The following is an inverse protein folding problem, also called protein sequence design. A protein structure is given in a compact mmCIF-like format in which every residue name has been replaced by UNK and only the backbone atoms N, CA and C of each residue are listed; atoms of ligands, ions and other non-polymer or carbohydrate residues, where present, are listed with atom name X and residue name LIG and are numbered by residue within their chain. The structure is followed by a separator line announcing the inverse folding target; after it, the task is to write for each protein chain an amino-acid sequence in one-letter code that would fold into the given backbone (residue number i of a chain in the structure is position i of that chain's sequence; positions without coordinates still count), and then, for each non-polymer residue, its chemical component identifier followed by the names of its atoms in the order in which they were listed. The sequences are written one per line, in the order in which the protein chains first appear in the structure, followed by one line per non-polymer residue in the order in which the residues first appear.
data_IF_499613148336
#
_entry.id   IF_499613148336
#
_cell.length_a   1.000
_cell.length_b   1.000
_cell.length_c   1.000
_cell.angle_alpha   90.00
_cell.angle_beta   90.00
_cell.angle_gamma   90.00
#
_symmetry.space_group_name_H-M   'P 1'
#
loop_
_entity.id
_entity.type
_entity.pdbx_description
1 polymer ?
#
# COMPACT_ATOMS: atom_id res chain seq x y z
N UNK A 1 12.17 -8.63 21.05
CA UNK A 1 12.54 -9.44 19.40
C UNK A 1 12.75 -8.38 18.73
N UNK A 2 14.09 -8.60 17.88
CA UNK A 2 14.33 -8.36 16.43
C UNK A 2 13.42 -9.08 15.13
N UNK A 3 12.44 -8.53 14.42
CA UNK A 3 12.24 -8.80 13.16
C UNK A 3 13.63 -9.40 12.62
N UNK A 4 13.19 -10.25 11.96
CA UNK A 4 14.12 -11.07 11.24
C UNK A 4 13.88 -10.18 10.05
N UNK A 5 15.48 -9.84 9.43
CA UNK A 5 15.71 -8.54 8.35
C UNK A 5 15.21 -9.31 7.17
N UNK A 6 13.99 -8.47 6.44
CA UNK A 6 13.30 -8.65 5.22
C UNK A 6 13.83 -9.20 4.81
N UNK A 7 13.77 -10.38 3.91
CA UNK A 7 15.70 -10.90 2.70
C UNK A 7 14.90 -10.12 1.88
N UNK A 8 15.79 -9.96 1.00
CA UNK A 8 16.13 -8.79 -0.23
C UNK A 8 15.12 -9.48 -1.00
N UNK A 9 14.13 -8.45 -1.51
CA UNK A 9 13.82 -8.48 -2.64
C UNK A 9 14.65 -8.54 -4.07
N UNK A 10 14.78 -9.52 -4.76
CA UNK A 10 15.39 -9.70 -5.54
C UNK A 10 15.68 -8.10 -7.02
N UNK A 11 16.94 -8.01 -7.03
CA UNK A 11 17.13 -6.43 -7.33
C UNK A 11 15.99 -6.28 -8.61
N UNK A 12 15.12 -5.03 -9.08
CA UNK A 12 15.09 -4.71 -10.46
C UNK A 12 16.76 -4.65 -11.13
N UNK A 13 16.55 -5.44 -12.27
CA UNK A 13 17.58 -5.18 -13.13
C UNK A 13 17.05 -4.12 -14.01
N UNK A 14 17.72 -3.19 -13.91
CA UNK A 14 17.75 -1.79 -14.28
C UNK A 14 18.54 -2.11 -16.13
N UNK A 15 18.12 -1.73 -16.74
CA UNK A 15 18.64 -1.55 -18.09
C UNK A 15 19.77 -0.82 -17.80
N UNK A 16 21.17 -0.67 -18.71
CA UNK A 16 22.05 0.11 -18.19
C UNK A 16 22.69 1.33 -17.92
N UNK A 17 21.31 2.47 -17.91
CA UNK A 17 21.21 3.01 -17.41
C UNK A 17 20.97 3.66 -16.32
N UNK A 18 20.24 2.81 -15.49
CA UNK A 18 20.28 3.30 -14.12
C UNK A 18 20.74 2.14 -12.72
N UNK A 19 21.87 3.01 -13.03
CA UNK A 19 23.18 2.39 -12.41
C UNK A 19 23.44 2.76 -10.63
N UNK A 20 22.77 4.15 -10.37
CA UNK A 20 22.82 4.70 -8.82
C UNK A 20 21.92 4.16 -8.06
N UNK A 21 22.45 3.85 -7.05
CA UNK A 21 21.10 3.23 -6.02
C UNK A 21 21.49 4.16 -4.48
N UNK A 22 20.57 4.72 -4.42
CA UNK A 22 20.29 5.63 -3.29
C UNK A 22 19.06 4.48 -1.69
N UNK A 23 19.68 4.05 -0.69
CA UNK A 23 18.66 3.45 -0.08
C UNK A 23 18.30 4.00 0.94
N UNK A 24 16.97 4.25 1.88
CA UNK A 24 16.63 5.25 3.11
C UNK A 24 15.24 4.18 4.02
N UNK A 25 14.95 4.89 4.97
CA UNK A 25 14.10 3.69 5.79
C UNK A 25 12.35 5.24 5.83
N UNK A 26 11.38 4.06 5.54
CA UNK A 26 10.11 4.51 5.93
C UNK A 26 9.42 4.22 5.79
N UNK A 27 7.96 4.28 6.83
CA UNK A 27 6.95 3.35 6.60
C UNK A 27 7.31 2.23 7.33
N UNK A 28 8.39 1.60 7.91
CA UNK A 28 8.47 0.88 8.40
C UNK A 28 9.33 -0.32 7.77
N UNK A 29 10.13 -0.06 6.81
CA UNK A 29 10.60 -0.40 5.76
C UNK A 29 11.60 -0.38 5.06
N UNK A 30 12.34 -0.65 4.21
CA UNK A 30 13.44 0.05 3.35
C UNK A 30 12.92 0.18 2.09
N UNK A 31 13.57 1.98 2.01
CA UNK A 31 12.86 2.12 0.56
C UNK A 31 13.95 2.01 -0.57
N UNK A 32 14.20 2.29 -1.48
CA UNK A 32 15.25 2.44 -2.84
C UNK A 32 14.65 2.64 -3.84
N UNK A 33 15.85 4.40 -4.75
CA UNK A 33 15.67 4.71 -5.54
C UNK A 33 16.85 4.52 -6.57
N UNK A 34 16.58 4.29 -7.85
CA UNK A 34 17.67 3.85 -8.85
C UNK A 34 17.91 4.92 -9.91
N UNK A 35 18.32 5.68 -9.89
CA UNK A 35 18.64 6.93 -10.73
C UNK A 35 19.87 6.55 -12.08
N UNK A 36 19.80 7.61 -12.76
CA UNK A 36 21.04 7.54 -13.69
C UNK A 36 22.22 7.91 -13.36
N UNK A 37 22.34 9.05 -12.16
CA UNK A 37 22.80 9.83 -11.83
C UNK A 37 23.10 10.12 -10.23
N UNK A 38 24.13 10.00 -9.49
CA UNK A 38 24.47 9.99 -8.06
C UNK A 38 23.04 11.60 -7.32
N UNK A 39 21.87 10.85 -6.56
CA UNK A 39 21.00 11.99 -6.40
C UNK A 39 21.75 13.45 -5.26
N UNK A 40 21.68 14.35 -5.83
CA UNK A 40 22.43 15.31 -4.50
C UNK A 40 21.50 15.17 -3.30
N UNK A 41 22.74 15.53 -2.13
CA UNK A 41 22.63 15.63 -0.92
C UNK A 41 21.51 15.87 -0.07
N UNK A 42 21.47 17.41 -1.14
CA UNK A 42 19.92 18.26 -0.54
C UNK A 42 18.95 17.49 -1.26
N UNK A 43 18.66 17.09 -2.53
CA UNK A 43 17.55 16.12 -2.83
C UNK A 43 17.21 15.05 -1.66
N UNK A 44 18.47 14.21 -1.32
CA UNK A 44 18.14 13.32 -0.47
C UNK A 44 17.71 13.57 0.53
N UNK A 45 18.24 14.49 1.22
CA UNK A 45 17.41 14.82 2.59
C UNK A 45 15.75 16.00 2.45
N UNK A 46 15.28 16.27 1.22
CA UNK A 46 14.13 16.46 1.28
C UNK A 46 12.88 15.15 0.77
N UNK A 47 13.82 14.52 0.39
CA UNK A 47 12.89 12.97 0.39
C UNK A 47 12.70 12.08 1.72
N UNK A 48 13.95 12.50 2.98
CA UNK A 48 13.62 12.07 3.73
C UNK A 48 12.54 13.05 4.71
N UNK A 49 12.74 14.60 4.99
CA UNK A 49 11.57 14.98 5.12
C UNK A 49 10.13 14.47 4.72
N UNK A 50 9.85 14.72 3.62
CA UNK A 50 8.75 14.39 2.70
C UNK A 50 8.01 12.99 3.36
N UNK A 51 9.37 12.02 3.68
CA UNK A 51 8.88 10.41 4.12
C UNK A 51 8.13 10.75 5.24
N UNK A 52 9.25 11.79 6.48
CA UNK A 52 8.65 12.01 8.05
C UNK A 52 7.59 12.54 7.97
N UNK A 53 7.66 13.64 7.23
CA UNK A 53 5.52 14.63 6.46
C UNK A 53 4.73 13.44 6.40
N UNK A 54 4.65 12.94 5.43
CA UNK A 54 3.78 11.68 5.67
C UNK A 54 3.71 10.75 6.63
N UNK A 55 4.66 10.03 7.19
CA UNK A 55 4.07 9.35 8.60
C UNK A 55 4.26 10.30 10.04
N UNK A 56 4.35 11.41 9.87
CA UNK A 56 3.78 12.42 10.89
C UNK A 56 2.30 12.55 10.84
N UNK A 57 1.82 12.67 9.12
CA UNK A 57 0.33 12.68 9.14
C UNK A 57 -0.38 11.25 9.09
N UNK A 58 0.00 10.16 8.64
CA UNK A 58 -0.43 9.27 8.14
C UNK A 58 -0.20 7.78 8.82
N UNK A 59 0.52 7.89 9.67
CA UNK A 59 1.00 6.80 10.40
C UNK A 59 0.31 6.54 11.87
N UNK A 60 -0.50 5.62 11.52
CA UNK A 60 -0.91 4.38 12.90
C UNK A 60 0.17 4.08 13.76
N UNK A 61 0.94 3.81 13.53
CA UNK A 61 2.35 3.23 15.31
C UNK A 61 3.01 4.38 15.05
N UNK A 62 3.05 5.70 14.92
CA UNK A 62 3.92 6.25 15.21
C UNK A 62 2.87 7.47 16.16
N UNK A 63 2.94 7.66 17.75
CA UNK A 63 2.14 8.15 18.66
C UNK A 63 1.76 9.67 18.49
N UNK A 64 2.51 10.32 17.79
CA UNK A 64 2.48 12.30 17.55
C UNK A 64 1.93 12.12 16.34
N UNK A 65 1.55 11.10 15.47
CA UNK A 65 1.03 11.37 14.61
C UNK A 65 -0.36 11.77 14.18
N UNK A 66 -0.96 12.76 13.41
CA UNK A 66 -2.39 13.36 13.07
C UNK A 66 -3.40 12.13 13.41
N UNK A 67 -3.61 11.33 12.50
CA UNK A 67 -4.54 9.89 12.75
C UNK A 67 -4.33 9.48 13.92
N UNK A 68 -3.36 9.16 14.60
CA UNK A 68 -2.89 8.45 15.81
C UNK A 68 -3.16 9.14 17.40
N UNK A 69 -3.26 10.79 16.95
CA UNK A 69 -4.08 11.48 17.45
C UNK A 69 -5.84 11.82 17.47
N UNK A 70 -6.00 11.72 16.45
CA UNK A 70 -7.24 12.07 16.29
C UNK A 70 -7.88 10.36 17.06
N UNK A 71 -7.29 9.62 16.58
CA UNK A 71 -7.74 8.25 16.86
C UNK A 71 -8.10 8.03 18.86
N UNK A 72 -7.03 8.39 19.15
CA UNK A 72 -6.67 8.55 20.87
C UNK A 72 -7.18 9.52 21.60
N UNK A 73 -7.98 10.80 20.82
CA UNK A 73 -8.79 11.42 21.93
C UNK A 73 -8.15 12.47 21.83
N UNK A 74 -6.65 12.66 21.58
CA UNK A 74 -5.99 13.71 21.88
C UNK A 74 -6.67 15.01 21.11
N UNK A 75 -7.26 15.26 19.94
CA UNK A 75 -7.63 16.35 19.25
C UNK A 75 -8.95 16.66 19.62
N UNK A 76 -9.68 15.90 20.60
CA UNK A 76 -10.93 15.85 21.37
C UNK A 76 -11.90 15.09 21.34
N UNK A 77 -13.00 14.60 22.18
CA UNK A 77 -13.87 13.40 21.99
C UNK A 77 -15.01 13.65 21.04
N UNK A 78 -15.48 15.03 19.84
CA UNK A 78 -16.67 15.13 19.40
C UNK A 78 -15.73 15.01 17.64
N UNK A 79 -17.04 15.60 16.62
CA UNK A 79 -16.45 15.93 15.46
C UNK A 79 -14.46 16.85 15.20
N UNK A 80 -14.13 16.25 14.51
CA UNK A 80 -12.59 16.60 14.44
C UNK A 80 -12.59 16.72 12.75
N UNK A 81 -11.60 18.19 12.95
CA UNK A 81 -11.41 18.86 11.47
C UNK A 81 -9.84 18.66 11.78
N UNK A 82 -9.50 17.97 10.21
CA UNK A 82 -7.78 17.93 10.59
C UNK A 82 -7.55 18.70 9.21
N UNK A 83 -6.79 19.42 8.93
CA UNK A 83 -5.64 19.93 7.81
C UNK A 83 -4.49 18.90 7.50
N UNK A 84 -4.47 18.08 6.43
CA UNK A 84 -4.06 17.30 6.21
C UNK A 84 -2.54 18.05 4.94
N UNK A 85 -1.42 17.13 4.85
CA UNK A 85 -0.40 17.55 4.27
C UNK A 85 -1.20 18.29 2.64
N UNK A 86 -0.42 18.65 1.85
CA UNK A 86 -0.70 19.16 0.46
C UNK A 86 -0.94 18.24 -0.21
N UNK A 87 -2.07 18.15 -0.98
CA UNK A 87 -2.29 16.58 -2.04
C UNK A 87 -2.42 15.42 -1.56
N UNK A 88 -3.52 15.82 -0.22
CA UNK A 88 -3.53 14.29 0.26
C UNK A 88 -5.24 14.11 0.03
N UNK A 89 -5.64 14.82 -0.51
CA UNK A 89 -6.86 14.55 -1.55
C UNK A 89 -6.84 13.57 -2.75
N UNK A 90 -6.00 13.32 -3.04
CA UNK A 90 -5.46 12.69 -4.24
C UNK A 90 -5.77 11.05 -3.19
N UNK A 91 -5.51 10.61 -2.40
CA UNK A 91 -5.15 9.63 -1.38
C UNK A 91 -6.81 9.63 -0.81
N UNK A 92 -7.42 10.54 -0.43
CA UNK A 92 -9.17 10.43 0.33
C UNK A 92 -9.88 9.94 -0.81
N UNK A 93 -9.38 10.52 -2.38
CA UNK A 93 -10.48 10.37 -3.30
C UNK A 93 -10.11 8.92 -3.42
N UNK A 94 -9.29 8.12 -3.43
CA UNK A 94 -8.71 6.87 -4.20
C UNK A 94 -9.47 5.75 -2.98
N UNK A 95 -9.48 5.94 -1.48
CA UNK A 95 -9.94 5.67 -0.60
C UNK A 95 -11.62 5.71 -1.19
N UNK A 96 -12.14 6.76 -0.94
CA UNK A 96 -13.87 6.58 -1.12
C UNK A 96 -13.84 6.02 -2.56
N UNK A 97 -13.13 5.86 -3.75
CA UNK A 97 -13.45 4.74 -5.12
C UNK A 97 -13.17 3.64 -4.04
N UNK A 98 -11.99 3.09 -3.71
CA UNK A 98 -11.84 1.81 -3.43
C UNK A 98 -13.00 1.75 -2.30
N UNK A 99 -13.16 2.45 -1.36
CA UNK A 99 -14.47 2.05 -0.76
C UNK A 99 -15.86 1.58 -0.92
N UNK A 100 -16.12 2.13 -1.69
CA UNK A 100 -17.57 2.41 -2.86
C UNK A 100 -17.14 1.04 -4.39
N UNK A 101 -16.06 1.20 -4.66
CA UNK A 101 -16.11 -0.58 -5.65
C UNK A 101 -15.88 -1.70 -5.30
N UNK A 102 -15.61 -1.96 -3.75
CA UNK A 102 -15.74 -3.07 -2.76
C UNK A 102 -16.96 -3.18 -1.99
N UNK A 103 -17.37 -2.31 -2.14
CA UNK A 103 -18.75 -2.18 -0.50
C UNK A 103 -17.91 -2.71 0.59
N UNK A 104 -17.41 -1.37 0.65
CA UNK A 104 -16.77 -1.32 2.33
C UNK A 104 -15.92 -2.06 2.50
N UNK A 105 -15.37 -3.45 1.49
CA UNK A 105 -14.60 -4.30 2.06
C UNK A 105 -12.78 -3.69 2.15
N UNK A 106 -12.77 -2.93 1.52
CA UNK A 106 -11.20 -2.45 1.79
C UNK A 106 -12.16 -0.97 2.75
N UNK A 107 -11.67 -0.46 3.74
CA UNK A 107 -12.21 0.75 4.69
C UNK A 107 -11.04 1.00 5.39
N UNK A 108 -10.39 2.12 5.11
CA UNK A 108 -9.00 2.69 6.24
C UNK A 108 -9.87 2.85 7.58
N UNK A 109 -10.87 2.53 8.20
CA UNK A 109 -11.02 2.17 9.27
C UNK A 109 -10.48 0.66 10.24
N UNK A 110 -10.40 -0.01 9.40
CA UNK A 110 -9.91 -1.04 9.64
C UNK A 110 -8.59 -1.66 10.39
N UNK A 111 -7.73 -0.38 10.55
CA UNK A 111 -6.94 0.36 11.34
C UNK A 111 -7.33 -0.38 13.03
N UNK A 112 -8.58 0.06 13.85
CA UNK A 112 -8.72 -0.85 15.00
C UNK A 112 -9.01 -2.15 14.84
N UNK A 113 -9.32 -2.90 13.86
CA UNK A 113 -9.74 -3.93 13.58
C UNK A 113 -8.24 -4.74 13.68
N UNK A 114 -7.35 -4.46 13.28
CA UNK A 114 -6.01 -4.70 13.10
C UNK A 114 -5.57 -5.12 14.87
N UNK A 115 -5.51 -3.51 15.46
CA UNK A 115 -5.27 -3.57 16.90
C UNK A 115 -6.20 -4.51 17.63
N UNK A 116 -6.74 -5.14 17.44
CA UNK A 116 -7.86 -6.00 18.18
C UNK A 116 -7.69 -6.92 17.72
N UNK A 117 -6.75 -7.31 16.72
CA UNK A 117 -5.94 -8.91 16.55
C UNK A 117 -4.55 -9.18 16.56
N UNK A 118 -4.01 -7.47 17.42
CA UNK A 118 -2.97 -7.76 17.89
C UNK A 118 -2.11 -7.27 17.01
N UNK A 119 -2.29 -6.68 15.66
CA UNK A 119 -1.55 -6.04 15.01
C UNK A 119 -1.72 -4.83 15.79
N UNK A 120 -1.34 -3.96 16.20
CA UNK A 120 -1.39 -2.71 16.81
C UNK A 120 0.34 -2.05 16.99
N UNK A 121 0.32 -1.00 17.94
CA UNK A 121 2.06 -0.09 17.74
C UNK A 121 2.74 -0.42 18.17
N UNK A 122 2.42 -1.65 18.98
CA UNK A 122 3.39 -2.43 19.82
C UNK A 122 4.23 -3.93 18.97
N UNK A 123 3.22 -3.98 18.19
CA UNK A 123 3.30 -5.39 17.28
C UNK A 123 3.33 -6.74 18.80
N UNK A 124 2.15 -6.44 19.76
CA UNK A 124 2.07 -7.52 20.07
C UNK A 124 1.84 -9.14 19.80
N UNK A 125 0.95 -8.89 18.95
CA UNK A 125 0.34 -10.02 18.22
C UNK A 125 -0.23 -10.85 18.89
N UNK A 126 -1.10 -10.28 19.72
CA UNK A 126 -1.61 -11.45 20.94
C UNK A 126 -3.54 -10.79 21.05
N UNK A 127 -4.15 -11.77 20.20
CA UNK A 127 -5.33 -11.01 20.32
C UNK A 127 -5.99 -10.92 21.62
N UNK A 128 -6.90 -9.67 21.28
CA UNK A 128 -7.64 -9.00 22.66
C UNK A 128 -8.58 -10.12 22.72
N UNK A 129 -9.21 -10.18 24.31
CA UNK A 129 -9.72 -11.01 24.66
C UNK A 129 -11.73 -10.34 24.03
N UNK A 130 -12.51 -11.36 22.98
CA UNK A 130 -13.48 -10.97 22.39
C UNK A 130 -13.57 -10.32 21.56
N UNK A 131 -12.21 -10.03 20.79
CA UNK A 131 -11.91 -9.63 19.47
C UNK A 131 -13.20 -10.04 18.31
N UNK A 132 -13.47 -11.17 18.10
CA UNK A 132 -14.25 -11.54 17.36
C UNK A 132 -15.85 -10.81 17.00
N UNK A 133 -16.09 -10.75 18.06
CA UNK A 133 -17.47 -9.89 18.69
C UNK A 133 -17.52 -8.36 18.30
N UNK A 134 -15.89 -7.90 18.30
CA UNK A 134 -15.84 -6.35 18.22
C UNK A 134 -15.43 -6.03 16.77
N UNK A 135 -14.43 -6.89 15.86
CA UNK A 135 -13.90 -6.73 14.62
C UNK A 135 -14.92 -6.40 13.52
N UNK A 136 -14.70 -5.54 12.50
CA UNK A 136 -15.69 -5.85 11.36
C UNK A 136 -16.72 -4.90 11.45
N UNK A 137 -17.46 -4.23 10.27
CA UNK A 137 -18.85 -3.12 9.98
C UNK A 137 -19.87 -4.21 10.76
N UNK A 138 -19.67 -5.54 10.30
CA UNK A 138 -20.51 -6.27 10.93
C UNK A 138 -21.16 -6.54 12.49
N UNK A 139 -20.24 -5.81 12.94
CA UNK A 139 -20.27 -5.42 14.34
C UNK A 139 -19.96 -4.53 15.51
N UNK A 140 -20.66 -3.72 14.30
CA UNK A 140 -20.63 -2.06 14.96
C UNK A 140 -19.51 -1.27 14.31
N UNK A 141 -18.15 -2.08 14.03
CA UNK A 141 -17.05 -1.07 14.00
C UNK A 141 -17.65 -0.22 13.15
N UNK A 142 -17.31 1.28 13.08
CA UNK A 142 -17.36 2.86 12.39
C UNK A 142 -16.68 2.25 10.67
N UNK A 143 -17.54 3.03 10.07
CA UNK A 143 -16.90 2.77 8.69
C UNK A 143 -16.85 4.04 8.26
N UNK A 144 -15.73 4.16 7.04
CA UNK A 144 -15.56 5.14 6.33
C UNK A 144 -17.00 5.79 5.75
N UNK A 145 -17.52 5.67 4.90
CA UNK A 145 -18.52 6.13 4.64
C UNK A 145 -19.52 7.03 5.28
N UNK A 146 -19.56 6.67 6.65
CA UNK A 146 -19.93 6.50 7.59
C UNK A 146 -19.39 7.75 8.60
N UNK A 147 -18.51 7.91 8.56
CA UNK A 147 -17.61 8.62 9.81
C UNK A 147 -17.37 9.71 8.84
N UNK A 148 -16.07 9.65 7.88
CA UNK A 148 -15.37 10.11 7.01
C UNK A 148 -16.08 10.94 6.19
N UNK A 149 -15.41 12.52 5.80
CA UNK A 149 -15.56 13.40 4.87
C UNK A 149 -14.44 14.18 4.39
N UNK A 150 -14.12 14.61 3.30
CA UNK A 150 -12.94 15.33 2.97
C UNK A 150 -13.56 16.72 2.26
N UNK A 151 -13.10 17.93 2.14
CA UNK A 151 -13.39 18.70 1.28
C UNK A 151 -11.45 19.44 0.73
N UNK A 152 -11.28 18.89 -0.51
CA UNK A 152 -9.99 18.83 -0.64
C UNK A 152 -8.89 17.98 0.39
N UNK A 153 -8.07 18.90 0.85
CA UNK A 153 -6.98 18.14 1.99
C UNK A 153 -7.63 18.61 3.45
N UNK A 154 -8.62 18.84 3.79
CA UNK A 154 -9.12 19.17 4.66
C UNK A 154 -10.29 17.45 4.96
N UNK A 155 -10.07 17.19 6.50
CA UNK A 155 -10.48 15.87 6.49
C UNK A 155 -11.25 16.10 7.54
N UNK A 156 -12.76 15.80 7.28
CA UNK A 156 -14.14 15.82 8.82
C UNK A 156 -14.29 14.26 9.27
N UNK A 157 -14.00 14.01 10.22
CA UNK A 157 -14.38 12.94 11.10
C UNK A 157 -15.55 13.22 12.26
N UNK A 158 -16.67 12.46 12.04
CA UNK A 158 -17.80 12.76 12.73
C UNK A 158 -17.51 11.63 14.33
N UNK A 159 -16.39 11.13 14.74
CA UNK A 159 -15.90 10.93 15.45
C UNK A 159 -14.55 10.46 15.68
N UNK A 160 -13.49 10.62 16.66
CA UNK A 160 -12.56 9.75 16.83
C UNK A 160 -12.96 8.60 16.11
N UNK A 161 -11.87 8.33 15.46
CA UNK A 161 -11.37 7.29 14.31
C UNK A 161 -9.95 6.76 14.42
N UNK A 162 -10.15 5.39 14.08
CA UNK A 162 -8.15 4.90 14.02
C UNK A 162 -8.23 5.09 12.35
N UNK A 163 -7.57 5.87 11.26
CA UNK A 163 -7.57 6.00 10.09
C UNK A 163 -6.06 4.76 9.67
N UNK A 164 -6.03 3.48 8.80
CA UNK A 164 -5.18 3.10 8.46
C UNK A 164 -4.95 3.06 7.02
N UNK A 165 -3.83 3.82 6.47
CA UNK A 165 -3.73 3.60 5.02
C UNK A 165 -3.12 2.62 4.29
N UNK A 166 -2.82 1.84 4.82
CA UNK A 166 -1.84 0.61 4.60
C UNK A 166 -2.34 -0.07 3.27
N UNK A 167 -3.62 0.64 2.95
CA UNK A 167 -3.70 -0.18 1.53
C UNK A 167 -3.50 0.63 0.47
N UNK A 168 -2.99 2.04 0.29
CA UNK A 168 -2.49 2.49 -0.82
C UNK A 168 -1.56 3.98 -0.53
N UNK A 169 -1.13 4.14 0.91
CA UNK A 169 -0.15 4.60 1.36
C UNK A 169 1.22 4.98 0.98
N UNK A 170 1.89 3.28 0.71
CA UNK A 170 3.08 3.14 0.30
C UNK A 170 3.12 3.54 -0.87
N UNK A 171 2.19 3.31 -2.00
CA UNK A 171 1.93 3.76 -3.17
C UNK A 171 2.03 5.68 -3.39
N UNK A 172 1.11 5.71 -2.87
CA UNK A 172 1.33 7.17 -2.74
C UNK A 172 2.13 8.48 -2.02
N UNK A 173 2.73 7.45 -0.94
CA UNK A 173 4.27 7.95 -0.87
C UNK A 173 5.48 8.17 -1.97
N UNK A 174 5.49 6.60 -2.77
CA UNK A 174 6.37 6.46 -3.85
C UNK A 174 5.76 7.42 -5.04
N UNK A 175 4.54 8.21 -5.28
CA UNK A 175 4.03 8.91 -6.02
C UNK A 175 4.77 10.45 -6.03
N UNK A 176 4.62 10.92 -4.24
CA UNK A 176 4.81 11.90 -3.77
C UNK A 176 6.31 12.29 -3.82
N UNK A 177 7.43 11.07 -3.76
CA UNK A 177 8.69 11.04 -4.17
C UNK A 177 8.81 11.04 -5.29
N UNK A 178 8.46 10.51 -6.50
CA UNK A 178 8.56 10.12 -7.65
C UNK A 178 8.11 11.74 -8.07
N UNK A 179 7.27 12.64 -7.85
CA UNK A 179 7.22 14.40 -8.13
C UNK A 179 8.24 14.73 -7.61
N UNK A 180 8.99 14.66 -6.08
CA UNK A 180 9.74 15.66 -5.91
C UNK A 180 11.41 15.19 -6.90
N UNK A 181 11.29 14.21 -7.25
CA UNK A 181 12.48 13.95 -8.60
C UNK A 181 12.46 14.69 -9.43
N UNK A 182 10.92 14.44 -10.48
CA UNK A 182 10.91 15.02 -11.58
C UNK A 182 10.89 16.52 -11.45
N UNK A 183 10.53 17.37 -10.23
CA UNK A 183 10.60 18.91 -9.80
C UNK A 183 12.19 19.24 -9.75
N UNK A 184 12.63 18.11 -9.22
CA UNK A 184 13.72 18.29 -9.09
C UNK A 184 15.31 18.06 -10.62
N UNK A 185 14.32 17.80 -12.00
CA UNK A 185 15.05 17.61 -12.89
C UNK A 185 15.61 16.36 -13.04
N UNK A 186 15.10 15.22 -12.28
CA UNK A 186 15.92 13.87 -12.18
C UNK A 186 15.79 13.24 -13.84
N UNK A 187 16.32 12.56 -14.06
CA UNK A 187 15.95 11.84 -14.97
C UNK A 187 15.22 10.51 -15.07
N UNK A 188 15.79 9.54 -15.75
CA UNK A 188 15.13 8.14 -15.51
C UNK A 188 15.60 7.46 -13.98
N UNK A 189 14.17 6.99 -13.24
CA UNK A 189 14.35 6.72 -12.38
C UNK A 189 13.41 5.41 -11.83
N UNK A 190 13.73 4.62 -10.72
CA UNK A 190 12.80 3.67 -10.31
C UNK A 190 12.78 4.02 -8.83
N UNK A 191 11.27 4.22 -8.31
CA UNK A 191 11.05 4.39 -6.94
C UNK A 191 10.58 3.24 -6.55
N UNK A 192 11.39 2.33 -5.76
CA UNK A 192 10.58 0.78 -4.65
C UNK A 192 10.05 1.18 -3.14
N UNK A 193 9.07 1.40 -2.58
CA UNK A 193 8.82 1.21 -1.13
C UNK A 193 8.68 -0.15 -0.90
N UNK A 194 9.27 -0.86 -1.42
CA UNK A 194 9.58 -2.33 -0.72
C UNK A 194 8.40 -3.22 -1.57
N UNK A 195 8.10 -3.43 -2.70
CA UNK A 195 7.56 -4.53 -3.53
C UNK A 195 6.31 -3.26 -4.38
N UNK A 196 6.03 -1.48 -3.72
CA UNK A 196 5.40 -0.68 -4.48
C UNK A 196 6.26 -0.33 -5.06
N UNK A 197 6.44 -0.07 -6.68
CA UNK A 197 7.09 0.21 -7.35
C UNK A 197 6.18 1.69 -8.30
N UNK A 198 7.49 2.38 -8.63
CA UNK A 198 6.91 3.31 -9.68
C UNK A 198 7.87 3.66 -10.52
N UNK A 199 7.99 3.19 -11.75
CA UNK A 199 8.73 3.25 -12.86
C UNK A 199 8.62 4.99 -13.47
N UNK A 200 10.01 5.75 -13.82
CA UNK A 200 9.72 6.77 -15.03
C UNK A 200 11.30 6.58 -15.72
N UNK A 201 11.18 6.11 -17.01
CA UNK A 201 12.49 5.48 -17.61
C UNK A 201 11.48 5.10 -19.06
N UNK A 202 12.31 6.23 -20.57
CA UNK A 202 11.94 6.06 -21.50
C UNK A 202 12.28 4.42 -21.92
N UNK A 203 13.42 3.55 -20.68
CA UNK A 203 13.47 2.72 -21.76
C UNK A 203 12.88 1.33 -20.88
N UNK A 204 12.56 0.47 -20.31
CA UNK A 204 12.31 -1.34 -19.90
C UNK A 204 12.73 -0.99 -18.92
N UNK A 205 12.17 -1.24 -17.87
CA UNK A 205 12.79 -1.58 -16.45
C UNK A 205 12.15 -2.80 -16.10
N UNK A 206 12.72 -4.58 -16.07
CA UNK A 206 12.47 -5.15 -15.90
C UNK A 206 12.39 -5.91 -14.11
N UNK A 207 11.14 -5.97 -13.86
CA UNK A 207 10.34 -6.27 -12.38
C UNK A 207 10.02 -7.37 -12.26
N UNK A 208 10.70 -8.11 -11.25
CA UNK A 208 10.33 -9.60 -11.00
C UNK A 208 8.97 -9.71 -10.20
N UNK A 209 8.15 -10.63 -10.36
CA UNK A 209 7.09 -11.26 -9.46
C UNK A 209 7.74 -12.04 -8.49
N UNK A 210 7.62 -11.57 -7.23
CA UNK A 210 8.53 -12.48 -6.29
C UNK A 210 6.98 -13.88 -5.93
N UNK A 211 7.63 -14.90 -5.66
CA UNK A 211 7.04 -15.69 -5.29
C UNK A 211 6.64 -16.01 -4.16
N UNK A 212 5.26 -15.87 -3.55
CA UNK A 212 5.37 -15.64 -1.55
C UNK A 212 5.25 -16.70 -1.19
N UNK A 213 5.50 -18.03 -2.05
CA UNK A 213 5.96 -19.44 -1.29
C UNK A 213 6.96 -19.34 -1.20
N UNK A 214 8.04 -19.14 -2.00
CA UNK A 214 9.68 -19.07 -2.36
C UNK A 214 10.22 -18.16 -2.38
N UNK A 215 10.46 -17.16 -1.18
CA UNK A 215 11.01 -15.81 -0.66
C UNK A 215 12.64 -16.35 -1.70
N UNK A 216 12.98 -15.45 -2.00
CA UNK A 216 13.92 -14.70 -3.70
C UNK A 216 13.31 -15.50 -4.79
N UNK A 217 12.58 -16.41 -4.82
CA UNK A 217 12.19 -16.74 -6.57
C UNK A 217 10.99 -15.86 -6.92
N UNK A 218 11.26 -15.97 -8.04
CA UNK A 218 9.98 -15.12 -8.92
C UNK A 218 8.95 -16.18 -9.52
N UNK A 219 7.85 -15.93 -9.39
CA UNK A 219 6.47 -16.65 -10.65
C UNK A 219 6.57 -15.94 -11.79
N UNK A 220 7.29 -14.88 -12.46
CA UNK A 220 7.70 -14.32 -13.46
C UNK A 220 8.28 -13.04 -13.67
N UNK A 221 8.04 -12.31 -14.59
CA UNK A 221 8.62 -10.94 -14.56
C UNK A 221 7.59 -10.17 -15.75
N UNK A 222 7.60 -8.58 -15.13
CA UNK A 222 6.77 -7.77 -16.38
C UNK A 222 8.15 -6.47 -16.58
N UNK A 223 7.99 -5.71 -17.49
CA UNK A 223 8.61 -4.89 -18.30
C UNK A 223 7.86 -3.80 -18.32
N UNK A 224 8.44 -2.71 -17.21
CA UNK A 224 7.40 -1.36 -17.19
C UNK A 224 8.59 -0.25 -17.75
N UNK A 225 7.35 0.98 -18.51
CA UNK A 225 8.26 2.37 -18.83
C UNK A 225 7.07 2.86 -17.63
N UNK A 226 7.00 4.42 -18.18
CA UNK A 226 6.34 5.28 -17.07
C UNK A 226 4.86 4.91 -16.65
N UNK A 227 5.15 3.60 -15.64
CA UNK A 227 4.09 2.95 -14.71
C UNK A 227 4.64 2.67 -13.38
N UNK A 228 3.44 2.42 -12.99
CA UNK A 228 3.72 1.52 -11.57
C UNK A 228 2.95 -0.16 -11.23
N UNK A 229 3.73 -0.72 -10.61
CA UNK A 229 3.39 -2.30 -10.21
C UNK A 229 3.63 -2.22 -8.95
N UNK A 230 2.07 -2.61 -8.13
CA UNK A 230 2.43 -2.92 -6.58
C UNK A 230 2.08 -4.37 -6.01
N UNK A 231 2.64 -4.91 -5.29
CA UNK A 231 2.35 -6.19 -4.98
C UNK A 231 1.98 -6.48 -4.05
N UNK A 232 0.97 -6.93 -3.65
CA UNK A 232 0.48 -7.42 -1.93
C UNK A 232 0.46 -9.10 -2.01
N UNK A 233 0.65 -9.59 -0.56
CA UNK A 233 0.50 -10.82 -0.19
C UNK A 233 0.46 -11.44 1.28
N UNK A 234 -0.60 -12.26 1.63
CA UNK A 234 -1.16 -12.48 2.84
C UNK A 234 0.23 -13.07 3.78
N UNK A 235 1.74 -14.19 2.89
CA UNK A 235 2.37 -13.98 3.74
C UNK A 235 3.83 -13.10 4.26
N UNK A 236 3.47 -12.12 3.94
CA UNK A 236 4.23 -10.66 4.24
C UNK A 236 4.04 -10.60 6.21
N UNK A 237 3.17 -10.47 6.50
CA UNK A 237 2.89 -9.84 7.45
C UNK A 237 1.76 -11.02 8.48
N UNK A 238 2.40 -12.11 9.12
CA UNK A 238 1.47 -13.05 9.22
C UNK A 238 1.86 -13.49 10.65
N UNK A 239 0.36 -13.74 11.76
CA UNK A 239 0.92 -14.05 13.04
C UNK A 239 -0.18 -14.96 13.47
N UNK A 240 -0.04 -15.47 14.65
CA UNK A 240 -0.61 -16.44 15.34
C UNK A 240 -1.72 -17.81 14.32
N UNK A 241 -2.12 -17.93 14.42
CA UNK A 241 -3.16 -18.83 13.71
C UNK A 241 -3.99 -18.76 12.50
N UNK A 242 -3.12 -18.19 11.82
CA UNK A 242 -3.10 -17.46 10.34
C UNK A 242 -4.12 -16.38 9.68
N UNK A 243 -3.49 -15.25 11.52
CA UNK A 243 -3.69 -14.18 10.69
C UNK A 243 -2.73 -13.57 9.85
N UNK A 244 -3.41 -12.51 9.26
CA UNK A 244 -2.48 -11.84 8.34
C UNK A 244 -3.14 -10.26 8.50
N UNK A 245 -2.47 -9.22 7.85
CA UNK A 245 -2.67 -8.08 7.93
C UNK A 245 -3.85 -7.25 6.40
N UNK A 246 -4.02 -8.19 6.29
CA UNK A 246 -5.21 -8.02 4.86
C UNK A 246 -6.24 -8.56 5.35
N UNK A 247 -7.19 -7.92 5.55
CA UNK A 247 -8.88 -7.98 6.17
C UNK A 247 -9.72 -7.68 5.30
N UNK A 248 -10.81 -8.34 5.38
CA UNK A 248 -12.03 -7.77 4.66
C UNK A 248 -12.81 -6.86 5.95
N UNK A 249 -13.21 -5.80 5.93
CA UNK A 249 -13.16 -4.50 6.40
C UNK A 249 -14.16 -5.11 7.06
N UNK A 250 -15.49 -5.50 6.11
CA UNK A 250 -16.94 -5.55 6.81
C UNK A 250 -16.69 -6.81 7.49
N UNK A 251 -16.20 -7.94 7.48
CA UNK A 251 -15.79 -8.61 8.36
C UNK A 251 -15.19 -9.01 9.31
N UNK A 252 -13.88 -8.08 9.54
CA UNK A 252 -13.01 -7.83 10.05
C UNK A 252 -12.23 -9.10 10.45
N UNK A 253 -12.40 -9.99 9.50
CA UNK A 253 -11.70 -10.98 9.17
C UNK A 253 -10.23 -11.54 8.28
N UNK A 254 -9.43 -11.81 8.58
CA UNK A 254 -8.40 -11.83 7.42
C UNK A 254 -9.09 -12.52 5.99
N UNK A 255 -8.87 -12.38 5.04
CA UNK A 255 -9.18 -12.93 3.81
C UNK A 255 -8.50 -14.05 2.98
N UNK A 256 -9.22 -14.76 2.44
CA UNK A 256 -9.34 -16.43 2.22
C UNK A 256 -9.10 -16.57 0.53
N UNK A 257 -8.42 -17.16 -0.19
CA UNK A 257 -8.46 -17.94 -1.08
C UNK A 257 -7.55 -17.12 -2.18
N UNK A 258 -7.16 -16.04 -2.20
CA UNK A 258 -5.82 -15.27 -2.46
C UNK A 258 -5.11 -15.09 -1.87
N UNK A 259 -3.77 -15.40 -2.56
CA UNK A 259 -2.66 -15.80 -1.78
C UNK A 259 -1.63 -14.43 -2.27
N UNK A 260 -1.71 -13.47 -3.52
CA UNK A 260 -0.72 -13.03 -3.54
C UNK A 260 -1.44 -12.08 -5.16
N UNK A 261 -1.67 -11.13 -5.35
CA UNK A 261 -1.90 -9.81 -5.80
C UNK A 261 -0.46 -9.19 -6.83
N UNK A 262 -0.79 -8.70 -8.41
CA UNK A 262 -0.05 -7.55 -8.55
C UNK A 262 -0.75 -6.50 -9.14
N UNK A 263 -0.95 -5.33 -9.46
CA UNK A 263 -1.60 -4.55 -10.37
C UNK A 263 -0.62 -3.51 -10.65
N UNK A 264 -1.00 -3.30 -12.21
CA UNK A 264 -0.09 -2.16 -12.92
C UNK A 264 -1.03 -0.86 -13.15
N UNK A 265 -1.12 0.02 -12.94
CA UNK A 265 -1.07 1.26 -12.98
C UNK A 265 -0.88 2.72 -13.28
N UNK A 266 -1.59 3.82 -13.29
CA UNK A 266 -0.62 4.96 -13.88
C UNK A 266 0.11 5.26 -12.70
N UNK A 267 0.10 5.78 -11.64
CA UNK A 267 0.12 5.84 -9.95
C UNK A 267 0.29 5.04 -9.47
N UNK A 268 1.46 4.78 -8.35
CA UNK A 268 1.39 3.71 -7.48
C UNK A 268 0.55 3.34 -6.26
N UNK A 269 -0.23 5.06 -5.81
CA UNK A 269 -0.95 4.74 -5.04
C UNK A 269 -2.35 4.18 -5.64
N UNK A 270 -2.53 4.09 -7.15
CA UNK A 270 -3.91 3.30 -7.67
C UNK A 270 -3.79 2.07 -7.66
N UNK A 271 -1.99 1.65 -7.70
CA UNK A 271 -1.65 0.38 -8.03
C UNK A 271 -1.35 -0.25 -7.07
N UNK A 272 -0.90 0.41 -6.01
CA UNK A 272 -0.95 -0.39 -4.26
C UNK A 272 -2.58 -0.25 -4.00
N UNK A 273 -3.37 0.43 -3.82
CA UNK A 273 -4.80 0.10 -3.67
C UNK A 273 -5.74 -1.13 -4.66
N UNK A 274 -5.16 -0.91 -5.45
CA UNK A 274 -5.47 -2.00 -6.26
C UNK A 274 -5.54 -3.64 -6.50
N UNK A 275 -4.03 -3.54 -5.81
CA UNK A 275 -3.42 -4.96 -5.33
C UNK A 275 -4.02 -5.30 -4.08
N UNK A 276 -3.93 -4.68 -2.92
CA UNK A 276 -5.20 -4.96 -1.68
C UNK A 276 -6.72 -5.22 -2.32
N UNK A 277 -7.21 -4.11 -2.97
CA UNK A 277 -8.67 -4.58 -3.50
C UNK A 277 -9.10 -5.78 -4.18
N UNK A 278 -8.25 -6.22 -5.02
CA UNK A 278 -8.16 -7.80 -5.93
C UNK A 278 -8.16 -8.99 -4.43
N UNK A 279 -7.93 -8.43 -3.35
CA UNK A 279 -8.15 -9.92 -1.91
C UNK A 279 -9.57 -10.12 -1.25
N UNK A 280 -9.88 -8.83 -2.21
CA UNK A 280 -11.70 -8.48 -1.65
C UNK A 280 -12.75 -8.08 -2.70
N UNK A 281 -12.31 -8.18 -3.40
CA UNK A 281 -13.46 -7.99 -4.72
C UNK A 281 -12.94 -8.90 -6.41
N UNK A 282 -13.74 -8.86 -7.52
CA UNK A 282 -13.71 -9.72 -8.35
C UNK A 282 -13.16 -8.49 -8.86
N UNK A 283 -12.09 -8.70 -10.18
CA UNK A 283 -11.56 -7.78 -10.98
C UNK A 283 -12.64 -7.01 -11.65
N UNK A 284 -13.87 -8.05 -12.50
CA UNK A 284 -15.14 -7.20 -13.33
C UNK A 284 -15.62 -6.07 -12.27
N UNK A 285 -15.77 -6.21 -10.95
CA UNK A 285 -16.61 -5.32 -9.82
C UNK A 285 -15.61 -3.90 -10.09
N UNK A 286 -14.57 -3.79 -10.12
CA UNK A 286 -12.90 -3.21 -9.45
C UNK A 286 -13.51 -2.64 -10.94
N UNK A 287 -13.32 -3.09 -12.36
CA UNK A 287 -13.30 -2.50 -13.32
C UNK A 287 -15.04 -1.79 -13.70
N UNK A 288 -15.56 -2.48 -13.26
CA UNK A 288 -17.04 -1.58 -13.64
C UNK A 288 -17.41 -0.56 -12.64
N UNK A 289 -16.32 -0.25 -11.62
CA UNK A 289 -16.42 0.74 -11.07
C UNK A 289 -15.73 1.95 -11.92
N UNK A 290 -15.07 1.54 -12.67
CA UNK A 290 -14.35 2.80 -13.68
C UNK A 290 -12.98 2.82 -13.06
N UNK A 291 -11.98 1.75 -12.43
CA UNK A 291 -10.72 1.23 -12.15
C UNK A 291 -10.26 1.45 -13.72
N UNK A 292 -9.36 1.44 -13.52
CA UNK A 292 -8.13 1.29 -15.12
C UNK A 292 -7.25 0.77 -14.42
N UNK A 293 -6.38 -0.45 -14.80
CA UNK A 293 -5.71 -1.35 -13.82
C UNK A 293 -5.20 -2.80 -14.87
N UNK A 294 -4.51 -2.89 -14.87
CA UNK A 294 -4.45 -4.31 -15.32
C UNK A 294 -3.54 -5.30 -14.07
N UNK A 295 -3.53 -6.65 -14.26
CA UNK A 295 -3.62 -7.64 -12.95
C UNK A 295 -3.30 -9.04 -12.65
N UNK A 296 -2.42 -9.53 -12.04
CA UNK A 296 -2.26 -11.39 -11.94
C UNK A 296 -2.94 -10.92 -10.53
N UNK A 297 -3.29 -12.10 -9.88
CA UNK A 297 -3.36 -12.64 -8.90
C UNK A 297 -2.82 -14.34 -8.71
N UNK A 298 -2.46 -14.75 -7.87
CA UNK A 298 -2.15 -15.63 -7.54
C UNK A 298 -3.19 -16.76 -6.18
N UNK A 299 -4.20 -18.22 -6.73
CA UNK A 299 -4.93 -18.42 -5.52
C UNK A 299 -3.63 -19.30 -4.51
N UNK A 300 -4.76 -19.70 -3.68
CA UNK A 300 -4.07 -20.51 -2.50
C UNK A 300 -4.17 -22.01 -2.96
N UNK A 301 -4.97 -22.30 -3.77
CA UNK A 301 -5.56 -23.55 -4.44
C UNK A 301 -3.76 -23.12 -5.71
N UNK A 302 -3.25 -22.66 -5.82
CA UNK A 302 -2.40 -22.54 -7.18
C UNK A 302 -2.58 -22.15 -8.39
N UNK A 303 -4.10 -21.82 -8.43
CA UNK A 303 -4.63 -21.11 -9.62
C UNK A 303 -4.30 -19.80 -9.83
N UNK A 304 -4.15 -19.37 -11.22
CA UNK A 304 -4.09 -17.92 -11.33
C UNK A 304 -4.68 -17.28 -11.97
N UNK A 305 -4.95 -15.51 -12.30
CA UNK A 305 -5.81 -15.04 -13.21
C UNK A 305 -4.95 -13.76 -13.56
N UNK A 306 -4.93 -13.58 -15.11
CA UNK A 306 -4.10 -12.09 -15.61
C UNK A 306 -5.06 -11.92 -16.38
N UNK A 307 -4.76 -10.04 -16.30
CA UNK A 307 -5.95 -9.32 -17.11
C UNK A 307 -4.94 -9.77 -18.65
N UNK A 308 -5.94 -8.96 -19.83
CA UNK A 308 -5.13 -9.08 -21.44
C UNK A 308 -4.09 -8.26 -20.94
N UNK A 309 -4.17 -6.93 -20.67
CA UNK A 309 -2.89 -5.90 -20.31
C UNK A 309 -2.11 -6.43 -19.87
N UNK A 310 -2.44 -7.00 -18.86
CA UNK A 310 -1.09 -7.00 -17.46
C UNK A 310 -0.43 -8.47 -18.69
N UNK A 311 -0.75 -9.74 -19.43
CA UNK A 311 -0.29 -10.85 -20.31
C UNK A 311 0.20 -10.05 -21.32
N UNK A 312 0.20 -9.04 -22.10
CA UNK A 312 0.29 -8.32 -23.07
C UNK A 312 1.69 -7.64 -22.63
N UNK A 313 1.79 -7.46 -21.62
CA UNK A 313 3.58 -6.73 -20.85
C UNK A 313 4.59 -7.30 -20.98
N UNK A 314 5.29 -7.18 -21.55
CA UNK A 314 6.86 -7.61 -21.94
C UNK A 314 6.88 -8.00 -20.57
N UNK A 315 7.68 -10.03 -20.98
CA UNK A 315 8.29 -10.47 -19.75
C UNK A 315 7.66 -11.50 -19.68
N UNK A 316 8.04 -12.51 -18.87
CA UNK A 316 7.01 -13.59 -18.57
C UNK A 316 6.75 -14.12 -17.51
N UNK A 317 5.04 -14.96 -17.45
CA UNK A 317 4.10 -14.51 -16.48
C UNK A 317 3.74 -16.42 -16.34
N UNK A 318 4.15 -17.00 -14.57
CA UNK A 318 3.57 -17.77 -14.24
C UNK A 318 4.28 -19.17 -15.71
N UNK A 319 5.20 -18.98 -16.18
CA UNK A 319 5.50 -19.94 -16.89
C UNK A 319 6.24 -21.39 -15.77
N UNK A 320 5.37 -22.83 -15.65
CA UNK A 320 5.50 -24.13 -15.28
C UNK A 320 6.69 -24.16 -15.26
#
# INVERSE_FOLDING_TARGET
MSFPAARRPRPVRAPGALTQRWCFAATGTRWEILTTAPLPLGLRDRLVMLSDSFEDAWSRFRPGSLVRRAADGGLGAGPLDLDLPPGSAVLLDLYDRLHRATGGRVDPLVGADLVELGYDPGYSFVVRRGAAARVGAVHGRATWAQTVRHDGDRLHLARPVLIDVGAAGKGFLADLIARELHESGTGAFVVDGSGDLLVSSPEPVRIGLEDPRAPGRAVGAVSLTDAAVCASATGRRSWGGGLHHVLDARTGLPVRGVLATWAVAATCAEADGLATALFVAAPETLARAGLRYDFALLRTDGSAAVSRGFADLPGEIFTA
#
